data_IF_471098450310
#
_entry.id   IF_471098450310
#
_cell.length_a   1.000
_cell.length_b   1.000
_cell.length_c   1.000
_cell.angle_alpha   90.00
_cell.angle_beta   90.00
_cell.angle_gamma   90.00
#
_symmetry.space_group_name_H-M   'P 1'
#
loop_
_entity.id
_entity.type
_entity.pdbx_description
1 polymer ?
#
# COMPACT_ATOMS: atom_id res chain seq x y z
N UNK A 1 -7.77 -9.98 5.29
CA UNK A 1 -8.46 -8.68 4.25
C UNK A 1 -8.85 -7.35 4.80
N UNK A 2 -7.39 -6.46 3.73
CA UNK A 2 -7.74 -5.14 4.09
C UNK A 2 -8.80 -4.32 3.02
N UNK A 3 -9.82 -4.14 3.30
CA UNK A 3 -10.77 -3.28 2.47
C UNK A 3 -10.55 -1.89 2.28
N UNK A 4 -9.99 -1.74 0.99
CA UNK A 4 -9.93 -0.36 1.27
C UNK A 4 -11.42 0.42 1.05
N UNK A 5 -11.34 1.58 2.35
CA UNK A 5 -12.73 2.13 2.59
C UNK A 5 -12.55 3.59 1.63
N UNK A 6 -13.12 3.23 0.11
CA UNK A 6 -13.19 4.06 -0.73
C UNK A 6 -13.70 5.46 -0.55
N UNK A 7 -13.12 6.73 0.54
CA UNK A 7 -14.24 7.48 0.44
C UNK A 7 -14.66 8.21 -0.69
N UNK A 8 -15.48 7.75 -1.50
CA UNK A 8 -16.15 9.06 -2.63
C UNK A 8 -16.96 9.54 -2.08
N UNK A 9 -17.53 10.80 -2.04
CA UNK A 9 -18.55 11.74 -1.71
C UNK A 9 -19.67 11.58 -2.66
N UNK A 10 -19.98 10.10 -3.08
CA UNK A 10 -20.88 10.06 -4.17
C UNK A 10 -22.00 9.55 -3.47
N UNK A 11 -22.83 11.05 -3.23
CA UNK A 11 -24.57 11.24 -3.35
C UNK A 11 -25.37 9.88 -2.46
N UNK A 12 -25.18 9.24 -2.73
CA UNK A 12 -25.77 7.83 -2.09
C UNK A 12 -25.88 7.50 -0.56
N UNK A 13 -25.35 8.51 0.50
CA UNK A 13 -25.74 7.92 1.57
C UNK A 13 -25.14 6.72 2.25
N UNK A 14 -23.52 6.69 2.16
CA UNK A 14 -23.13 5.35 2.90
C UNK A 14 -23.17 5.43 4.40
N UNK A 15 -24.00 4.04 4.63
CA UNK A 15 -24.46 3.80 5.87
C UNK A 15 -23.24 4.35 6.93
N UNK A 16 -22.19 4.01 6.97
CA UNK A 16 -21.03 4.76 7.62
C UNK A 16 -20.55 5.72 7.79
N UNK A 17 -20.92 6.53 6.85
CA UNK A 17 -20.57 7.91 6.97
C UNK A 17 -22.14 8.52 7.68
N UNK A 18 -23.27 8.14 7.62
CA UNK A 18 -24.48 8.59 8.29
C UNK A 18 -24.42 8.74 9.52
N UNK A 19 -23.98 6.67 10.29
CA UNK A 19 -23.65 7.02 11.86
C UNK A 19 -22.37 8.35 12.09
N UNK A 20 -21.53 9.03 11.45
CA UNK A 20 -20.57 9.53 11.74
C UNK A 20 -20.61 10.81 12.77
N UNK A 21 -20.56 10.94 13.75
CA UNK A 21 -21.21 12.89 14.26
C UNK A 21 -19.90 13.63 13.53
N UNK A 22 -20.90 14.79 13.45
CA UNK A 22 -20.57 15.94 12.43
C UNK A 22 -19.04 16.66 12.55
N UNK A 23 -18.20 15.99 14.13
CA UNK A 23 -17.38 16.80 14.11
C UNK A 23 -16.04 16.07 13.45
N UNK A 24 -16.19 14.79 13.49
CA UNK A 24 -15.32 13.51 13.10
C UNK A 24 -15.46 13.93 10.95
N UNK A 25 -16.55 14.15 10.68
CA UNK A 25 -16.68 14.51 9.18
C UNK A 25 -16.41 15.72 8.97
N UNK A 26 -16.30 17.08 9.76
CA UNK A 26 -15.58 18.17 9.27
C UNK A 26 -13.73 18.31 9.67
N UNK A 27 -13.50 16.84 10.10
CA UNK A 27 -12.21 17.10 11.23
C UNK A 27 -10.82 16.32 10.85
N UNK A 28 -10.40 15.92 9.31
CA UNK A 28 -9.74 15.20 8.96
C UNK A 28 -9.10 16.46 7.70
N UNK A 29 -8.17 17.03 8.03
CA UNK A 29 -7.48 17.57 6.45
C UNK A 29 -6.54 15.75 6.17
N UNK A 30 -7.00 16.07 5.18
CA UNK A 30 -6.56 14.46 4.55
C UNK A 30 -4.74 14.60 4.21
N UNK A 31 -4.36 13.66 5.17
CA UNK A 31 -2.85 13.63 5.36
C UNK A 31 -2.14 13.15 4.22
N UNK A 32 -1.78 13.82 3.17
CA UNK A 32 -1.20 12.79 2.09
C UNK A 32 -0.62 11.65 2.32
N UNK A 33 -0.98 10.77 2.03
CA UNK A 33 -0.29 9.69 2.28
C UNK A 33 0.73 9.28 1.19
N UNK A 34 1.90 9.41 1.88
CA UNK A 34 3.50 9.70 0.82
C UNK A 34 3.60 8.57 -0.06
N UNK A 35 2.68 8.91 -1.70
CA UNK A 35 2.83 7.96 -2.76
C UNK A 35 4.30 7.81 -3.36
N UNK A 36 4.61 6.24 -2.70
CA UNK A 36 6.00 5.58 -2.86
C UNK A 36 5.95 5.95 -4.64
N UNK A 37 7.07 6.80 -4.65
CA UNK A 37 7.67 6.95 -6.35
C UNK A 37 8.11 5.80 -6.72
N UNK A 38 7.32 5.05 -7.54
CA UNK A 38 8.41 3.83 -8.00
C UNK A 38 9.59 4.23 -8.10
N UNK A 39 10.55 3.87 -8.00
CA UNK A 39 12.23 3.50 -7.46
C UNK A 39 12.69 2.76 -8.58
N UNK A 40 12.87 2.85 -9.53
CA UNK A 40 13.42 1.60 -10.56
C UNK A 40 14.80 1.08 -10.54
N UNK A 41 15.47 1.93 -9.25
CA UNK A 41 16.65 1.13 -8.93
C UNK A 41 16.23 0.15 -7.33
N UNK A 42 15.15 0.77 -6.73
CA UNK A 42 14.81 -0.08 -5.53
C UNK A 42 14.05 -1.47 -6.37
N UNK A 43 13.46 -1.46 -7.09
CA UNK A 43 12.97 -2.97 -7.74
C UNK A 43 14.40 -3.38 -8.15
N UNK A 44 15.55 -2.81 -9.02
CA UNK A 44 16.41 -3.48 -9.34
C UNK A 44 17.05 -4.28 -8.63
N UNK A 45 17.40 -3.42 -7.11
CA UNK A 45 18.15 -4.11 -5.76
C UNK A 45 17.65 -5.34 -5.84
N UNK A 46 16.12 -5.30 -5.62
CA UNK A 46 15.15 -6.60 -4.36
C UNK A 46 15.67 -7.37 -5.63
N UNK A 47 15.46 -7.65 -7.19
CA UNK A 47 15.83 -8.36 -7.95
C UNK A 47 17.26 -9.21 -7.57
N UNK A 48 18.25 -8.05 -7.82
CA UNK A 48 19.73 -9.03 -8.34
C UNK A 48 19.47 -9.33 -6.42
N UNK A 49 19.20 -8.86 -5.26
CA UNK A 49 18.84 -9.94 -4.33
C UNK A 49 18.27 -11.03 -4.27
N UNK A 50 17.18 -10.97 -4.66
CA UNK A 50 16.26 -12.23 -4.73
C UNK A 50 17.42 -13.57 -5.82
N UNK A 51 17.98 -13.15 -6.69
CA UNK A 51 18.88 -14.04 -8.29
C UNK A 51 19.52 -14.71 -7.31
N UNK A 52 20.82 -13.42 -6.77
CA UNK A 52 22.47 -14.10 -5.32
C UNK A 52 21.23 -15.04 -4.91
N UNK A 53 20.47 -14.45 -4.06
CA UNK A 53 19.69 -16.03 -3.12
C UNK A 53 19.58 -17.23 -3.93
N UNK A 54 18.98 -17.25 -4.99
CA UNK A 54 18.34 -18.35 -5.50
C UNK A 54 19.91 -19.21 -5.90
N UNK A 55 20.34 -18.46 -6.83
CA UNK A 55 21.90 -18.44 -7.23
C UNK A 55 22.61 -19.24 -6.23
N UNK A 56 23.25 -18.77 -5.32
CA UNK A 56 23.77 -19.29 -3.88
C UNK A 56 23.01 -20.46 -3.32
N UNK A 57 21.82 -20.70 -3.50
CA UNK A 57 20.69 -21.94 -3.08
C UNK A 57 21.07 -22.78 -3.77
N UNK A 58 21.26 -22.83 -4.99
CA UNK A 58 21.33 -23.84 -6.41
C UNK A 58 22.86 -24.00 -5.81
N UNK A 59 23.98 -23.28 -6.17
CA UNK A 59 24.96 -23.65 -6.23
C UNK A 59 25.75 -24.80 -4.57
N UNK A 60 24.74 -24.22 -3.58
CA UNK A 60 25.67 -25.14 -1.97
C UNK A 60 24.90 -26.24 -2.24
N UNK A 61 23.37 -26.36 -3.27
CA UNK A 61 22.46 -27.53 -3.35
C UNK A 61 23.53 -28.57 -4.19
N UNK A 62 24.13 -27.69 -5.10
CA UNK A 62 24.96 -28.99 -6.05
C UNK A 62 26.29 -29.04 -5.54
N UNK A 63 26.69 -28.45 -5.04
CA UNK A 63 28.10 -28.74 -4.11
C UNK A 63 28.14 -30.03 -2.88
#
# INVERSE_FOLDING_TARGET
>A
MRRSLVLTDEQARHPFLASLPPHIRTGAAAVPVPRARPSWFGDLRDFAVAYCACFIAVSIYIA
#
